data_IF_592441833631
#
_entry.id   IF_592441833631
#
_cell.length_a   1.000
_cell.length_b   1.000
_cell.length_c   1.000
_cell.angle_alpha   90.00
_cell.angle_beta   90.00
_cell.angle_gamma   90.00
#
_symmetry.space_group_name_H-M   'P 1'
#
loop_
_entity.id
_entity.type
_entity.pdbx_description
1 polymer ?
#
# COMPACT_ATOMS: atom_id res chain seq x y z
N UNK A 1 4.00 -24.74 20.64
CA UNK A 1 4.23 -24.20 18.97
C UNK A 1 3.70 -25.74 18.53
N UNK A 2 2.33 -25.61 17.53
CA UNK A 2 1.89 -26.55 16.84
C UNK A 2 2.45 -26.83 15.89
N UNK A 3 3.36 -27.62 15.54
CA UNK A 3 3.45 -27.75 13.88
C UNK A 3 2.22 -28.11 13.31
N UNK A 4 1.86 -27.10 12.27
CA UNK A 4 0.85 -26.84 11.61
C UNK A 4 0.96 -28.07 10.27
N UNK A 5 0.63 -28.92 10.18
CA UNK A 5 0.78 -30.13 9.34
C UNK A 5 0.31 -29.04 7.89
N UNK A 6 1.69 -29.36 6.60
CA UNK A 6 1.53 -28.92 6.11
C UNK A 6 0.88 -28.63 4.59
N UNK A 7 -0.35 -29.68 4.94
CA UNK A 7 -1.68 -29.78 4.18
C UNK A 7 -2.84 -29.69 4.58
N UNK A 8 -3.38 -28.86 5.80
CA UNK A 8 -4.32 -28.30 6.23
C UNK A 8 -5.60 -27.15 6.13
N UNK A 9 -4.56 -26.40 5.17
CA UNK A 9 -5.26 -25.13 4.93
C UNK A 9 -5.13 -24.07 5.42
N UNK A 10 -4.74 -24.76 7.15
CA UNK A 10 -4.54 -23.73 8.16
C UNK A 10 -3.18 -22.53 8.01
N UNK A 11 -2.36 -23.01 7.13
CA UNK A 11 -1.18 -22.23 7.40
C UNK A 11 -1.43 -21.13 6.27
N UNK A 12 -2.14 -21.43 5.18
CA UNK A 12 -3.02 -20.26 3.99
C UNK A 12 -3.74 -19.39 4.84
N UNK A 13 -4.75 -20.33 5.38
CA UNK A 13 -5.56 -19.42 5.90
C UNK A 13 -5.06 -18.49 7.14
N UNK A 14 -4.07 -18.43 7.71
CA UNK A 14 -3.29 -17.44 8.54
C UNK A 14 -2.51 -16.50 7.79
N UNK A 15 -1.90 -16.98 6.81
CA UNK A 15 -1.06 -16.08 5.78
C UNK A 15 -2.18 -15.11 5.09
N UNK A 16 -3.41 -15.78 4.43
CA UNK A 16 -4.27 -14.71 3.76
C UNK A 16 -4.72 -14.08 4.89
N UNK A 17 -5.12 -14.20 6.25
CA UNK A 17 -5.66 -13.65 7.21
C UNK A 17 -4.33 -12.23 7.33
N UNK A 18 -3.21 -12.61 7.40
CA UNK A 18 -2.42 -11.63 7.53
C UNK A 18 -2.00 -10.54 6.71
N UNK A 19 -2.11 -11.18 5.05
CA UNK A 19 -2.36 -10.29 3.91
C UNK A 19 -3.56 -9.26 4.10
N UNK A 20 -4.81 -9.77 4.47
CA UNK A 20 -6.16 -8.76 4.92
C UNK A 20 -5.97 -7.88 5.45
N UNK A 21 -4.99 -8.32 6.56
CA UNK A 21 -4.69 -7.47 7.76
C UNK A 21 -4.02 -6.10 7.65
N UNK A 22 -2.62 -6.49 6.83
CA UNK A 22 -1.76 -5.86 5.77
C UNK A 22 -2.83 -4.38 5.42
N UNK A 23 -3.32 -5.17 4.20
CA UNK A 23 -3.80 -4.32 3.30
C UNK A 23 -5.19 -3.27 4.17
N UNK A 24 -6.10 -3.81 4.89
CA UNK A 24 -7.10 -3.26 5.48
C UNK A 24 -6.72 -2.07 7.19
N UNK A 25 -5.51 -2.03 7.47
CA UNK A 25 -5.39 -1.55 8.85
C UNK A 25 -3.79 -0.85 8.26
N UNK A 26 -2.82 -2.39 8.14
CA UNK A 26 -1.44 -1.69 8.62
C UNK A 26 -1.13 -0.40 7.66
N UNK A 27 -0.73 -0.99 6.49
CA UNK A 27 -0.51 0.19 5.41
C UNK A 27 -1.28 1.37 5.12
N UNK A 28 -2.94 1.48 5.35
CA UNK A 28 -3.64 2.69 5.45
C UNK A 28 -3.11 3.72 6.72
N UNK A 29 -2.73 3.41 7.83
CA UNK A 29 -2.58 3.78 8.70
C UNK A 29 -0.97 4.76 8.27
N UNK A 30 -0.07 4.11 7.82
CA UNK A 30 1.22 4.33 7.49
C UNK A 30 0.60 5.25 6.12
N UNK A 31 0.15 5.00 5.11
CA UNK A 31 0.07 5.64 4.15
C UNK A 31 -0.68 7.69 4.97
N UNK A 32 -1.77 7.33 5.50
CA UNK A 32 -2.19 8.38 6.45
C UNK A 32 -1.16 9.40 7.43
N UNK A 33 -0.22 8.41 7.64
CA UNK A 33 1.28 9.32 7.71
C UNK A 33 2.11 9.96 6.60
N UNK A 34 2.20 9.88 5.86
CA UNK A 34 2.90 10.61 4.74
C UNK A 34 1.73 11.28 4.22
N UNK A 35 0.14 10.97 3.92
CA UNK A 35 -0.55 12.27 3.83
C UNK A 35 -0.80 13.28 4.43
N UNK A 36 -0.77 13.02 5.69
CA UNK A 36 -1.15 14.05 6.78
C UNK A 36 0.52 14.99 6.58
N UNK A 37 1.46 14.62 6.48
CA UNK A 37 2.91 15.54 6.21
C UNK A 37 3.01 15.93 5.02
N UNK A 38 2.39 15.44 3.64
CA UNK A 38 2.00 16.37 2.29
C UNK A 38 1.37 17.60 2.53
N UNK A 39 0.16 17.00 3.12
CA UNK A 39 -0.63 18.29 3.92
C UNK A 39 -0.37 19.55 4.94
N UNK A 40 0.54 18.83 5.39
CA UNK A 40 0.97 19.93 6.84
C UNK A 40 2.14 20.61 5.56
N UNK A 41 3.24 20.36 4.83
CA UNK A 41 3.43 20.85 3.95
C UNK A 41 2.61 22.21 3.32
N UNK A 42 1.92 21.40 2.60
CA UNK A 42 0.73 21.99 1.30
C UNK A 42 -0.04 23.66 2.27
N UNK A 43 -0.02 22.95 3.52
CA UNK A 43 -0.36 24.35 4.63
C UNK A 43 0.65 25.35 4.59
N UNK A 44 1.93 24.75 5.03
CA UNK A 44 3.08 25.74 5.35
C UNK A 44 3.24 26.41 4.03
N UNK A 45 2.81 26.49 3.06
CA UNK A 45 3.38 26.88 1.51
C UNK A 45 2.18 28.74 1.53
N UNK A 46 1.22 28.24 2.98
CA UNK A 46 0.73 29.57 2.80
C UNK A 46 0.99 30.79 2.77
N UNK A 47 1.54 31.88 2.29
CA UNK A 47 1.84 33.09 2.90
C UNK A 47 3.19 33.16 2.65
N UNK A 48 4.17 31.95 2.51
CA UNK A 48 5.83 31.94 2.73
C UNK A 48 6.76 32.85 1.48
N UNK A 49 5.71 33.68 0.75
CA UNK A 49 6.44 34.41 -0.51
C UNK A 49 6.14 36.06 0.61
N UNK A 50 5.97 35.60 1.62
CA UNK A 50 5.84 37.18 2.26
C UNK A 50 7.47 37.25 3.25
N UNK A 51 7.42 36.78 3.72
CA UNK A 51 9.16 36.33 4.40
C UNK A 51 9.80 36.40 3.36
N UNK A 52 10.03 36.32 1.95
CA UNK A 52 10.90 36.98 1.13
C UNK A 52 11.02 37.97 0.01
N UNK A 53 9.68 38.67 0.52
CA UNK A 53 9.65 40.00 -0.17
C UNK A 53 10.59 40.87 0.28
N UNK A 54 11.20 41.39 -0.70
CA UNK A 54 12.26 42.54 -0.63
C UNK A 54 11.74 44.15 -0.36
N UNK A 55 12.34 44.83 0.13
CA UNK A 55 12.21 46.11 0.70
C UNK A 55 11.75 47.09 -1.64
N UNK A 56 10.88 47.56 -1.12
CA UNK A 56 10.29 47.90 -2.53
C UNK A 56 11.16 49.09 -2.89
N UNK A 57 12.44 49.06 -2.01
CA UNK A 57 13.50 50.56 -2.55
C UNK A 57 14.88 49.75 -2.90
N UNK A 58 14.74 48.57 -3.07
CA UNK A 58 16.01 47.46 -4.25
C UNK A 58 15.40 47.29 -5.47
N UNK A 59 16.25 47.72 -6.26
CA UNK A 59 16.06 47.36 -7.91
C UNK A 59 15.99 46.18 -8.14
N UNK A 60 15.37 45.49 -8.99
CA UNK A 60 15.26 44.16 -9.63
C UNK A 60 14.12 43.17 -9.23
N UNK A 61 14.33 41.86 -8.84
CA UNK A 61 13.30 40.82 -8.62
C UNK A 61 12.23 40.85 -7.12
N UNK A 62 11.21 40.84 -7.03
CA UNK A 62 10.61 41.41 -6.32
C UNK A 62 10.47 40.34 -4.78
N UNK A 63 10.78 39.20 -4.86
CA UNK A 63 11.54 38.29 -3.78
C UNK A 63 13.13 37.92 -3.82
N UNK A 64 13.64 37.78 -2.32
CA UNK A 64 14.68 37.40 -2.32
C UNK A 64 15.35 35.89 -3.49
N UNK A 65 16.41 35.92 -3.34
CA UNK A 65 17.43 34.66 -3.98
C UNK A 65 16.82 33.54 -3.73
N UNK A 66 16.39 33.31 -2.44
CA UNK A 66 16.28 31.99 -2.11
C UNK A 66 14.59 31.32 -1.84
N UNK A 67 13.91 32.63 -2.53
CA UNK A 67 12.33 32.19 -2.56
C UNK A 67 12.53 31.15 -3.72
N UNK A 68 12.82 31.19 -5.03
CA UNK A 68 12.62 29.73 -5.97
C UNK A 68 13.28 28.77 -5.56
N UNK A 69 14.40 28.45 -5.24
CA UNK A 69 14.61 27.01 -4.14
C UNK A 69 14.10 26.68 -3.24
N UNK A 70 13.35 27.50 -2.39
CA UNK A 70 12.49 27.50 -0.98
C UNK A 70 11.26 26.57 -1.85
N UNK A 71 10.59 27.10 -2.50
CA UNK A 71 9.42 27.04 -3.45
C UNK A 71 9.17 25.62 -4.00
N UNK A 72 10.64 25.26 -4.64
CA UNK A 72 11.24 23.98 -5.26
C UNK A 72 11.24 22.87 -4.61
N UNK A 73 11.72 22.97 -3.26
CA UNK A 73 12.40 22.14 -2.29
C UNK A 73 10.74 21.69 -1.72
N UNK A 74 9.99 22.73 -1.64
CA UNK A 74 8.83 22.50 -0.64
C UNK A 74 7.82 21.76 -1.78
N UNK A 75 8.04 21.99 -2.87
CA UNK A 75 7.04 20.94 -3.79
C UNK A 75 7.34 19.74 -4.13
N UNK A 76 9.11 19.40 -4.30
CA UNK A 76 9.39 17.99 -4.21
C UNK A 76 8.87 17.19 -2.81
N UNK A 77 9.24 18.21 -1.77
CA UNK A 77 9.12 17.29 -0.53
C UNK A 77 7.08 16.98 -0.09
N UNK A 78 6.68 18.06 -0.87
CA UNK A 78 4.92 18.01 -0.37
C UNK A 78 4.67 16.37 -1.73
N UNK A 79 5.23 16.50 -2.91
CA UNK A 79 4.83 15.69 -3.87
C UNK A 79 5.72 14.15 -3.27
N UNK A 80 6.90 14.04 -3.19
CA UNK A 80 7.07 12.98 -2.50
C UNK A 80 6.19 12.62 -1.39
N UNK A 81 5.79 12.63 -0.16
CA UNK A 81 5.15 12.75 0.67
C UNK A 81 3.49 12.21 -0.04
N UNK A 82 3.07 12.68 -0.42
CA UNK A 82 2.04 12.74 -1.39
C UNK A 82 1.59 11.63 -2.29
N UNK A 83 3.00 11.22 -3.34
CA UNK A 83 3.15 10.03 -3.89
C UNK A 83 3.23 8.75 -3.23
N UNK A 84 4.00 9.01 -2.36
CA UNK A 84 4.37 7.65 -1.33
C UNK A 84 2.96 7.13 -0.51
N UNK A 85 2.21 8.19 0.03
CA UNK A 85 0.69 8.07 0.64
C UNK A 85 0.11 6.69 -0.37
N UNK A 86 0.01 7.41 -1.65
CA UNK A 86 -0.93 7.05 -2.87
C UNK A 86 -0.60 5.75 -2.96
N UNK A 87 0.98 5.26 -3.53
CA UNK A 87 1.44 3.99 -3.73
C UNK A 87 1.39 3.04 -2.33
N UNK A 88 1.31 3.78 -1.12
CA UNK A 88 0.78 2.56 0.09
C UNK A 88 -0.84 1.92 -0.20
N UNK A 89 -1.16 3.29 0.02
CA UNK A 89 -2.77 2.71 -0.54
C UNK A 89 -2.73 1.30 -2.04
N UNK A 90 -2.31 1.92 -3.35
CA UNK A 90 -2.65 0.93 -3.68
C UNK A 90 -2.26 -0.52 -3.77
N UNK A 91 -0.84 -0.39 -3.16
CA UNK A 91 -0.70 -1.86 -1.86
C UNK A 91 -1.46 -2.39 -1.57
N UNK A 92 -1.93 -1.59 -0.89
CA UNK A 92 -3.20 -2.32 0.34
C UNK A 92 -4.15 -2.80 0.09
N UNK A 93 -4.85 -2.00 -1.21
CA UNK A 93 -5.83 -2.54 -2.18
C UNK A 93 -5.44 -3.87 -2.90
N UNK A 94 -4.00 -3.82 -3.55
CA UNK A 94 -3.64 -5.55 -4.24
C UNK A 94 -3.47 -6.06 -3.28
N UNK A 95 -3.22 -6.16 -2.06
CA UNK A 95 -2.98 -7.08 -1.10
C UNK A 95 -4.27 -7.63 -0.76
N UNK A 96 -5.55 -6.59 -0.40
CA UNK A 96 -6.81 -7.09 -0.12
C UNK A 96 -7.59 -8.09 -1.77
N UNK A 97 -7.28 -7.42 -2.88
CA UNK A 97 -7.41 -8.40 -3.74
C UNK A 97 -7.06 -9.83 -4.37
N UNK A 98 -5.80 -9.71 -3.78
CA UNK A 98 -5.12 -10.91 -3.55
C UNK A 98 -5.34 -11.70 -3.22
N UNK A 99 -5.29 -11.76 -1.71
CA UNK A 99 -6.31 -12.28 -0.75
C UNK A 99 -7.54 -12.94 -0.81
N UNK A 100 -7.81 -12.36 -1.79
CA UNK A 100 -9.64 -12.76 -2.01
C UNK A 100 -9.47 -13.85 -2.94
N UNK A 101 -8.59 -13.41 -4.14
CA UNK A 101 -8.57 -13.99 -5.27
C UNK A 101 -7.94 -15.34 -4.74
N UNK A 102 -6.56 -15.65 -4.15
CA UNK A 102 -6.02 -16.92 -3.63
C UNK A 102 -7.28 -17.54 -3.00
N UNK A 103 -8.17 -17.00 -1.45
CA UNK A 103 -9.00 -18.03 -0.71
C UNK A 103 -9.63 -18.21 -2.16
N UNK A 104 -10.47 -17.49 -2.86
CA UNK A 104 -11.07 -17.90 -3.98
C UNK A 104 -10.59 -19.32 -4.64
N UNK A 105 -9.46 -19.35 -5.39
CA UNK A 105 -8.78 -20.23 -6.04
C UNK A 105 -8.81 -21.67 -5.23
N UNK A 106 -8.37 -21.16 -3.94
CA UNK A 106 -7.81 -22.79 -2.58
C UNK A 106 -9.56 -23.35 -3.04
N UNK A 107 -10.43 -22.92 -2.80
CA UNK A 107 -11.68 -22.93 -2.62
C UNK A 107 -11.89 -23.74 -3.62
N UNK A 108 -12.23 -23.64 -5.05
CA UNK A 108 -12.67 -23.99 -6.12
C UNK A 108 -11.41 -25.16 -6.30
N UNK A 109 -10.02 -25.40 -6.26
CA UNK A 109 -9.47 -25.99 -6.61
C UNK A 109 -9.96 -27.43 -5.39
N UNK A 110 -10.01 -26.99 -4.25
CA UNK A 110 -10.58 -28.19 -3.81
C UNK A 110 -11.55 -28.81 -3.90
N UNK A 111 -12.46 -28.37 -4.54
CA UNK A 111 -14.04 -28.17 -5.14
C UNK A 111 -13.88 -29.35 -5.92
N UNK A 112 -13.11 -29.06 -7.05
CA UNK A 112 -12.77 -29.72 -8.35
C UNK A 112 -12.22 -31.35 -8.21
N UNK A 113 -11.04 -31.24 -7.06
CA UNK A 113 -10.56 -32.22 -6.11
C UNK A 113 -11.52 -33.47 -5.80
N UNK A 114 -12.44 -32.92 -5.17
CA UNK A 114 -13.57 -33.38 -4.49
C UNK A 114 -14.51 -34.06 -5.60
N UNK A 115 -15.02 -33.25 -6.50
CA UNK A 115 -16.03 -33.61 -7.58
C UNK A 115 -15.04 -35.16 -8.45
N UNK A 116 -13.33 -35.07 -8.67
CA UNK A 116 -12.72 -35.74 -9.61
C UNK A 116 -12.77 -37.32 -8.82
N UNK A 117 -12.49 -37.26 -7.11
CA UNK A 117 -12.68 -38.08 -6.06
C UNK A 117 -14.01 -39.08 -6.47
N UNK A 118 -15.48 -38.40 -6.37
CA UNK A 118 -16.40 -38.85 -6.82
C UNK A 118 -16.90 -39.60 -8.28
N UNK A 119 -16.30 -38.46 -8.87
CA UNK A 119 -16.58 -39.39 -10.17
C UNK A 119 -15.56 -40.43 -10.65
N UNK A 120 -14.46 -40.29 -9.98
CA UNK A 120 -13.48 -41.49 -10.57
C UNK A 120 -13.14 -42.83 -9.81
N UNK A 121 -13.39 -42.14 -8.42
CA UNK A 121 -13.36 -43.39 -6.86
C UNK A 121 -11.55 -42.54 -6.67
N UNK A 122 -11.01 -42.85 -5.44
CA UNK A 122 -9.57 -43.08 -5.08
C UNK A 122 -8.95 -44.46 -6.48
N UNK A 123 -7.81 -43.34 -6.89
CA UNK A 123 -6.89 -43.86 -7.72
C UNK A 123 -6.49 -45.74 -6.72
N UNK A 124 -6.29 -46.65 -7.21
CA UNK A 124 -5.65 -48.43 -6.92
C UNK A 124 -4.79 -48.30 -7.40
N UNK A 125 -3.65 -48.53 -6.51
CA UNK A 125 -2.30 -49.01 -6.96
C UNK A 125 -2.52 -50.19 -7.92
N UNK A 126 -1.78 -49.96 -8.79
CA UNK A 126 -1.44 -51.73 -9.79
C UNK A 126 -0.37 -51.75 -9.40
N UNK A 127 -1.32 -53.24 -8.49
CA UNK A 127 -0.60 -54.41 -8.04
C UNK A 127 -0.27 -55.42 -9.50
N UNK A 128 0.29 -55.33 -10.20
CA UNK A 128 0.57 -56.25 -11.21
C UNK A 128 0.99 -58.18 -10.57
#
# INVERSE_FOLDING_TARGET
MTNSEPNSGTRLGADLYGLWRAGRDNLPTVAAVYSTAGDALDAAAVGVAGAFVRSGNLPGVPYGPAYQPWTELHDILAKICHDTADNIEATADALCVATVEYARADYEAASEFARLLEVNGEPKADIG
#
